data_IF_722476889415
#
_entry.id   IF_722476889415
#
_cell.length_a   1.000
_cell.length_b   1.000
_cell.length_c   1.000
_cell.angle_alpha   90.00
_cell.angle_beta   90.00
_cell.angle_gamma   90.00
#
_symmetry.space_group_name_H-M   'P 1'
#
loop_
_entity.id
_entity.type
_entity.pdbx_description
1 polymer ?
#
# COMPACT_ATOMS: atom_id res chain seq x y z
N UNK A 1 -46.39 52.57 -66.30
CA UNK A 1 -45.82 50.99 -66.28
C UNK A 1 -45.06 50.70 -65.72
N UNK A 2 -44.31 49.95 -65.47
CA UNK A 2 -43.96 49.16 -64.48
C UNK A 2 -42.00 48.70 -65.50
N UNK A 3 -41.09 49.17 -64.65
CA UNK A 3 -40.25 47.79 -64.58
C UNK A 3 -39.05 48.24 -63.85
N UNK A 4 -39.21 47.50 -62.72
CA UNK A 4 -37.96 47.01 -61.93
C UNK A 4 -36.43 46.88 -61.53
N UNK A 5 -35.65 47.49 -60.70
CA UNK A 5 -34.30 46.60 -60.70
C UNK A 5 -34.21 46.45 -59.03
N UNK A 6 -34.01 45.30 -58.47
CA UNK A 6 -34.04 44.63 -57.51
C UNK A 6 -32.44 45.09 -56.93
N UNK A 7 -32.56 45.55 -55.42
CA UNK A 7 -31.31 45.30 -54.48
C UNK A 7 -31.15 44.39 -53.90
N UNK A 8 -30.01 44.50 -53.80
CA UNK A 8 -29.09 43.25 -53.48
C UNK A 8 -29.01 42.69 -52.26
N UNK A 9 -29.15 41.26 -52.09
CA UNK A 9 -29.18 40.57 -50.83
C UNK A 9 -28.01 40.41 -50.00
N UNK A 10 -27.53 41.08 -49.88
CA UNK A 10 -25.78 41.25 -49.62
C UNK A 10 -25.68 41.77 -47.76
N UNK A 11 -26.66 42.50 -47.36
CA UNK A 11 -27.07 42.89 -45.75
C UNK A 11 -27.52 41.89 -45.01
N UNK A 12 -28.45 40.89 -45.58
CA UNK A 12 -29.01 40.12 -44.40
C UNK A 12 -28.17 39.04 -44.14
N UNK A 13 -27.27 38.71 -45.21
CA UNK A 13 -26.17 37.42 -45.09
C UNK A 13 -24.95 38.11 -43.55
N UNK A 14 -24.58 39.09 -43.93
CA UNK A 14 -23.68 39.35 -42.83
C UNK A 14 -24.14 39.23 -41.22
N UNK A 15 -25.55 39.84 -41.12
CA UNK A 15 -26.40 39.91 -40.32
C UNK A 15 -26.76 38.53 -39.81
N UNK A 16 -26.66 37.23 -40.08
CA UNK A 16 -27.11 36.20 -40.66
C UNK A 16 -26.12 35.53 -40.29
N UNK A 17 -25.04 35.94 -40.41
CA UNK A 17 -23.70 35.31 -40.36
C UNK A 17 -23.12 35.75 -38.92
N UNK A 18 -23.11 36.62 -38.36
CA UNK A 18 -22.88 37.22 -37.21
C UNK A 18 -23.99 37.04 -36.13
N UNK A 19 -25.25 36.19 -36.02
CA UNK A 19 -26.37 36.27 -35.27
C UNK A 19 -25.89 34.68 -35.08
N UNK A 20 -25.53 33.77 -35.86
CA UNK A 20 -25.04 32.09 -35.54
C UNK A 20 -23.95 32.60 -34.92
N UNK A 21 -22.79 33.16 -35.15
CA UNK A 21 -21.76 33.18 -34.06
C UNK A 21 -21.89 33.80 -32.81
N UNK A 22 -23.31 34.58 -32.74
CA UNK A 22 -23.41 35.00 -30.93
C UNK A 22 -23.97 34.12 -30.50
N UNK A 23 -25.00 32.90 -31.15
CA UNK A 23 -25.58 31.86 -30.41
C UNK A 23 -24.96 31.03 -30.41
N UNK A 24 -23.77 30.65 -31.43
CA UNK A 24 -22.63 29.53 -30.50
C UNK A 24 -21.99 30.02 -29.47
N UNK A 25 -21.49 31.41 -29.03
CA UNK A 25 -20.96 31.52 -28.21
C UNK A 25 -21.85 31.67 -26.57
N UNK A 26 -23.16 31.69 -26.91
CA UNK A 26 -24.22 31.83 -25.99
C UNK A 26 -24.05 30.10 -25.65
N UNK A 27 -24.59 29.48 -26.44
CA UNK A 27 -24.25 27.83 -25.94
C UNK A 27 -22.26 27.43 -25.94
N UNK A 28 -21.69 28.06 -25.77
CA UNK A 28 -20.56 27.71 -24.86
C UNK A 28 -20.74 27.85 -23.24
N UNK A 29 -21.50 29.20 -23.24
CA UNK A 29 -21.89 29.18 -21.88
C UNK A 29 -22.72 28.21 -20.82
N UNK A 30 -23.42 26.77 -21.70
CA UNK A 30 -24.27 25.99 -21.36
C UNK A 30 -23.84 25.40 -20.55
N UNK A 31 -22.14 25.13 -20.16
CA UNK A 31 -21.54 24.56 -19.32
C UNK A 31 -20.93 25.04 -18.75
N UNK A 32 -22.09 26.25 -17.68
CA UNK A 32 -22.12 26.91 -16.57
C UNK A 32 -23.11 25.77 -15.67
N UNK A 33 -21.57 25.12 -15.06
CA UNK A 33 -22.33 23.78 -13.85
C UNK A 33 -22.42 24.42 -12.78
N UNK A 34 -23.20 25.08 -12.35
CA UNK A 34 -23.84 25.61 -10.82
C UNK A 34 -23.62 24.41 -10.27
N UNK A 35 -22.75 23.56 -9.46
CA UNK A 35 -22.81 22.50 -8.43
C UNK A 35 -22.83 23.36 -7.26
N UNK A 36 -24.32 23.23 -6.66
CA UNK A 36 -23.58 23.45 -4.95
C UNK A 36 -22.70 22.42 -4.96
N UNK A 37 -21.53 22.67 -3.75
CA UNK A 37 -20.80 21.88 -2.74
C UNK A 37 -21.56 21.07 -2.01
N UNK A 38 -22.64 20.19 -2.24
CA UNK A 38 -23.18 19.48 -1.78
C UNK A 38 -22.36 18.98 -1.76
N UNK A 39 -21.44 18.61 -0.12
CA UNK A 39 -20.68 17.59 0.12
C UNK A 39 -20.89 16.08 -0.52
N UNK A 40 -20.90 15.73 -1.79
CA UNK A 40 -20.58 14.53 -2.07
C UNK A 40 -20.05 13.41 -1.30
N UNK A 41 -20.22 12.85 -0.34
CA UNK A 41 -20.13 11.68 0.56
C UNK A 41 -18.52 11.46 -0.40
N UNK A 42 -17.65 11.56 -0.13
CA UNK A 42 -16.29 10.98 -0.65
C UNK A 42 -16.38 9.95 -0.50
N UNK A 43 -16.49 8.53 -1.19
CA UNK A 43 -16.38 7.28 -1.09
C UNK A 43 -15.43 6.87 0.35
N UNK A 44 -15.64 5.84 0.96
CA UNK A 44 -14.92 5.92 2.09
C UNK A 44 -13.68 5.31 1.88
N UNK A 45 -12.46 6.13 2.29
CA UNK A 45 -11.10 6.13 1.37
C UNK A 45 -11.09 4.20 2.24
N UNK A 46 -10.17 3.30 1.02
CA UNK A 46 -10.56 1.92 1.27
C UNK A 46 -9.64 1.29 2.96
N UNK A 47 -9.86 1.17 3.70
CA UNK A 47 -9.82 0.76 4.80
C UNK A 47 -8.29 0.17 4.79
N UNK A 48 -7.21 -0.09 5.52
CA UNK A 48 -5.88 -0.48 4.60
C UNK A 48 -6.24 -2.01 5.21
N UNK A 49 -6.05 -2.71 4.63
CA UNK A 49 -6.11 -4.08 4.00
C UNK A 49 -4.84 -5.05 5.68
N UNK A 50 -5.63 -5.37 6.53
CA UNK A 50 -4.72 -6.06 7.37
C UNK A 50 -4.44 -7.56 6.95
N UNK A 51 -3.44 -8.03 6.13
CA UNK A 51 -2.85 -9.30 6.09
C UNK A 51 -2.53 -10.35 7.20
N UNK A 52 -3.17 -11.68 7.08
CA UNK A 52 -2.53 -12.31 8.31
C UNK A 52 -1.78 -13.65 7.45
N UNK A 53 -1.15 -13.88 8.41
CA UNK A 53 0.18 -14.59 8.14
C UNK A 53 0.21 -15.93 8.98
N UNK A 54 0.75 -17.42 8.27
CA UNK A 54 0.72 -18.71 9.16
C UNK A 54 2.35 -18.62 8.79
N UNK A 55 2.89 -18.68 9.87
CA UNK A 55 4.49 -18.76 9.27
C UNK A 55 4.87 -20.01 10.14
N UNK A 56 5.41 -21.10 9.88
CA UNK A 56 5.97 -21.99 10.10
C UNK A 56 7.41 -22.21 9.99
N UNK A 57 8.35 -22.62 10.99
CA UNK A 57 9.84 -22.68 11.01
C UNK A 57 10.21 -23.46 11.77
N UNK A 58 11.10 -24.17 10.93
CA UNK A 58 11.33 -25.62 10.92
C UNK A 58 13.13 -25.57 11.42
N UNK A 59 13.63 -25.97 12.06
CA UNK A 59 15.26 -26.43 12.27
C UNK A 59 15.46 -27.70 11.83
N UNK A 60 16.43 -27.58 10.93
CA UNK A 60 16.57 -28.77 10.19
C UNK A 60 18.01 -29.06 10.31
N UNK A 61 19.01 -28.43 11.37
CA UNK A 61 20.13 -28.61 11.64
C UNK A 61 20.39 -29.87 12.67
N UNK A 62 21.61 -30.58 12.37
CA UNK A 62 21.74 -31.82 13.00
C UNK A 62 22.10 -31.58 14.84
N UNK A 63 21.14 -31.81 15.94
CA UNK A 63 21.63 -32.10 17.15
C UNK A 63 21.71 -30.52 17.45
N UNK A 64 21.27 -29.31 16.62
CA UNK A 64 22.08 -28.04 17.21
C UNK A 64 20.81 -27.30 17.11
N UNK A 65 20.62 -26.85 18.75
CA UNK A 65 19.28 -25.61 19.02
C UNK A 65 19.79 -24.06 18.47
N UNK A 66 18.55 -23.87 17.70
CA UNK A 66 18.94 -22.43 17.17
C UNK A 66 18.44 -21.70 18.28
N UNK A 67 18.76 -20.06 18.46
CA UNK A 67 18.40 -19.03 19.47
C UNK A 67 16.87 -18.78 18.87
N UNK A 68 15.99 -18.47 20.50
CA UNK A 68 14.49 -18.04 20.05
C UNK A 68 14.50 -17.25 18.72
N UNK A 69 13.45 -18.14 17.85
CA UNK A 69 13.08 -17.48 16.73
C UNK A 69 12.20 -15.95 17.10
N UNK A 70 12.93 -15.09 16.20
CA UNK A 70 12.46 -13.30 16.11
C UNK A 70 11.45 -13.05 15.33
N UNK A 71 9.95 -12.84 14.92
CA UNK A 71 9.65 -12.30 13.67
C UNK A 71 9.57 -10.59 13.95
N UNK A 72 9.64 -10.22 12.71
CA UNK A 72 9.41 -8.72 12.40
C UNK A 72 8.39 -8.56 11.23
N UNK A 73 7.88 -7.20 11.15
CA UNK A 73 7.14 -6.62 10.19
C UNK A 73 8.11 -5.10 9.81
N UNK A 74 8.65 -5.22 9.16
CA UNK A 74 9.53 -3.89 8.70
C UNK A 74 9.04 -2.67 7.68
N UNK A 75 9.51 -1.29 7.51
CA UNK A 75 9.62 -0.47 6.38
C UNK A 75 10.09 -1.57 5.20
N UNK A 76 9.51 -1.21 3.72
CA UNK A 76 10.61 -1.77 2.70
C UNK A 76 11.96 -0.89 2.63
N UNK A 77 12.20 -0.36 3.34
CA UNK A 77 13.82 0.00 3.09
C UNK A 77 14.94 -0.46 4.07
N UNK A 78 14.04 -0.96 5.30
CA UNK A 78 14.91 -1.39 6.36
C UNK A 78 15.77 -2.50 6.14
N UNK A 79 16.98 -2.55 6.34
CA UNK A 79 17.78 -3.93 6.12
C UNK A 79 18.51 -4.10 7.12
N UNK A 80 17.87 -5.17 7.92
CA UNK A 80 18.22 -5.68 9.09
C UNK A 80 19.77 -6.13 9.53
N UNK A 81 20.03 -6.39 8.26
CA UNK A 81 21.45 -7.49 8.05
C UNK A 81 22.10 -7.03 6.92
N UNK A 82 23.41 -7.32 6.60
CA UNK A 82 23.80 -7.71 5.28
C UNK A 82 24.89 -8.48 4.93
N UNK A 83 25.22 -9.41 4.16
CA UNK A 83 26.36 -10.30 3.88
C UNK A 83 28.31 -9.39 4.02
N UNK A 84 29.07 -9.79 4.86
CA UNK A 84 29.76 -9.23 4.81
C UNK A 84 29.98 -7.82 5.97
N UNK A 85 28.91 -7.25 6.35
CA UNK A 85 29.12 -6.16 7.29
C UNK A 85 28.81 -6.75 8.70
N UNK A 86 29.62 -5.81 9.92
CA UNK A 86 29.23 -6.74 11.27
C UNK A 86 27.85 -6.47 11.56
N UNK A 87 27.32 -7.38 12.70
CA UNK A 87 26.42 -7.48 13.44
C UNK A 87 25.76 -6.35 13.79
N UNK A 88 24.58 -5.56 14.18
CA UNK A 88 24.35 -4.31 15.19
C UNK A 88 24.73 -5.18 16.75
N UNK A 89 24.26 -4.50 17.58
CA UNK A 89 24.15 -5.12 19.21
C UNK A 89 22.65 -5.50 19.20
N UNK A 90 21.66 -5.26 18.63
CA UNK A 90 20.78 -5.84 18.81
C UNK A 90 20.36 -7.49 18.14
N UNK A 91 21.39 -7.76 17.12
CA UNK A 91 21.75 -8.70 16.23
C UNK A 91 22.74 -9.54 16.80
N UNK A 92 23.55 -9.28 17.47
CA UNK A 92 24.64 -9.57 18.54
C UNK A 92 23.83 -10.19 19.68
N UNK A 93 23.09 -9.44 20.49
CA UNK A 93 21.70 -9.83 21.38
C UNK A 93 21.58 -10.96 21.08
N UNK A 94 20.64 -10.88 20.18
CA UNK A 94 19.67 -12.38 19.39
C UNK A 94 20.48 -13.44 19.56
N UNK A 95 21.56 -13.40 18.33
CA UNK A 95 22.15 -14.58 17.60
C UNK A 95 23.69 -15.24 19.47
N UNK A 96 23.88 -14.41 19.79
CA UNK A 96 24.80 -15.08 21.31
C UNK A 96 23.56 -16.02 22.46
N UNK A 97 22.84 -14.75 22.74
CA UNK A 97 21.78 -14.54 23.87
C UNK A 97 20.46 -14.78 23.64
N UNK A 98 19.80 -15.44 22.35
CA UNK A 98 18.31 -15.12 21.85
C UNK A 98 17.84 -13.78 22.82
N UNK A 99 18.05 -12.62 22.79
CA UNK A 99 17.13 -11.52 23.24
C UNK A 99 17.01 -10.88 22.09
N UNK A 100 15.63 -10.60 21.53
CA UNK A 100 15.32 -10.02 20.80
C UNK A 100 14.57 -8.93 20.94
N UNK A 101 14.74 -8.15 22.29
CA UNK A 101 13.89 -7.13 22.96
C UNK A 101 14.72 -5.70 22.66
N UNK A 102 15.65 -5.71 21.57
CA UNK A 102 16.31 -4.60 21.19
C UNK A 102 15.69 -4.38 19.91
N UNK A 103 15.45 -5.31 19.05
CA UNK A 103 14.67 -4.89 17.73
C UNK A 103 13.44 -4.06 17.46
N UNK A 104 13.02 -4.37 18.74
CA UNK A 104 11.34 -3.51 18.60
C UNK A 104 12.14 -1.67 18.55
N UNK A 105 13.18 -1.63 18.88
CA UNK A 105 13.86 -0.09 18.62
C UNK A 105 14.45 0.55 17.59
N UNK A 106 14.14 -0.51 16.71
CA UNK A 106 14.75 -0.21 15.50
C UNK A 106 13.83 0.28 14.26
N UNK A 107 14.21 1.65 13.89
CA UNK A 107 13.58 2.32 12.94
C UNK A 107 12.91 1.86 12.23
N UNK A 108 11.56 1.60 11.75
CA UNK A 108 11.22 1.29 10.20
C UNK A 108 10.93 -0.45 11.38
N UNK A 109 10.85 -0.68 12.13
CA UNK A 109 10.07 -2.20 12.78
C UNK A 109 8.59 -1.43 13.30
N UNK A 110 7.54 -2.40 13.11
CA UNK A 110 6.45 -2.05 13.42
C UNK A 110 5.68 -3.29 14.40
N UNK A 111 5.93 -4.34 14.44
CA UNK A 111 5.75 -5.38 15.08
C UNK A 111 6.95 -6.55 15.31
N UNK A 112 7.20 -6.38 16.58
CA UNK A 112 8.07 -7.94 17.12
C UNK A 112 7.31 -9.05 17.82
N UNK A 113 7.67 -10.08 17.21
CA UNK A 113 7.12 -11.32 18.06
C UNK A 113 8.29 -11.96 18.32
N UNK A 114 8.25 -12.73 19.32
CA UNK A 114 9.51 -13.66 19.62
C UNK A 114 8.65 -15.06 20.28
N UNK A 115 9.40 -16.32 20.21
CA UNK A 115 9.62 -17.38 20.76
C UNK A 115 10.25 -17.43 21.97
N UNK A 116 9.51 -17.89 23.02
CA UNK A 116 10.29 -17.73 24.50
C UNK A 116 11.94 -19.06 25.09
N UNK A 117 11.75 -19.77 23.56
CA UNK A 117 12.44 -21.12 24.11
C UNK A 117 13.81 -21.08 22.84
N UNK A 118 14.90 -22.06 23.23
CA UNK A 118 15.61 -21.78 21.62
C UNK A 118 14.98 -23.34 20.76
N UNK A 119 14.73 -23.21 19.58
CA UNK A 119 14.10 -23.53 18.16
C UNK A 119 14.72 -25.62 18.64
N UNK A 120 14.21 -26.68 19.15
CA UNK A 120 15.45 -27.55 18.81
C UNK A 120 15.35 -28.27 17.42
N UNK A 121 16.35 -29.05 17.23
CA UNK A 121 15.94 -29.79 15.89
C UNK A 121 15.17 -30.84 15.88
N UNK A 122 14.38 -30.47 14.44
CA UNK A 122 13.18 -31.73 13.68
C UNK A 122 13.23 -32.98 15.05
N UNK A 123 14.17 -33.43 14.00
CA UNK A 123 14.48 -35.04 14.65
C UNK A 123 15.16 -35.39 15.65
N UNK A 124 15.30 -34.37 16.77
CA UNK A 124 16.33 -34.84 17.97
C UNK A 124 15.88 -35.55 19.13
N UNK A 125 16.63 -36.27 20.13
CA UNK A 125 15.96 -37.31 21.09
C UNK A 125 14.96 -36.48 21.90
N UNK A 126 13.96 -36.79 22.26
CA UNK A 126 12.93 -36.41 23.23
C UNK A 126 11.66 -35.66 22.73
N UNK A 127 11.66 -35.52 21.31
CA UNK A 127 10.48 -34.54 20.80
C UNK A 127 9.26 -35.95 20.71
N UNK A 128 8.49 -34.84 21.40
CA UNK A 128 7.29 -35.23 20.86
C UNK A 128 6.62 -35.30 19.44
N UNK A 129 5.76 -35.97 18.62
CA UNK A 129 5.42 -35.56 17.62
C UNK A 129 4.45 -34.21 17.41
N UNK A 130 5.76 -32.78 16.89
CA UNK A 130 5.31 -31.86 16.39
C UNK A 130 4.52 -30.84 17.87
N UNK A 131 5.12 -29.48 18.09
CA UNK A 131 4.44 -29.17 18.02
C UNK A 131 4.71 -27.75 16.52
N UNK A 132 4.58 -28.17 15.13
CA UNK A 132 5.52 -26.57 14.64
C UNK A 132 4.96 -25.35 15.34
N UNK A 133 5.65 -24.22 15.07
CA UNK A 133 5.44 -23.21 15.49
C UNK A 133 3.93 -22.52 14.84
N UNK A 134 3.30 -23.20 14.60
CA UNK A 134 2.12 -22.83 14.40
C UNK A 134 1.61 -21.31 14.44
N UNK A 135 1.67 -19.98 14.41
CA UNK A 135 0.97 -18.92 14.66
C UNK A 135 0.12 -18.27 13.87
N UNK A 136 -0.60 -18.13 14.12
CA UNK A 136 -1.60 -17.14 13.11
C UNK A 136 -1.05 -16.13 13.82
N UNK A 137 -0.96 -15.08 12.08
CA UNK A 137 -0.28 -13.42 12.78
C UNK A 137 -1.14 -12.70 12.19
N UNK A 138 -1.65 -11.64 13.01
CA UNK A 138 -2.71 -10.62 12.33
C UNK A 138 -1.39 -9.81 12.23
N UNK A 139 -0.83 -9.27 11.28
CA UNK A 139 -0.02 -8.42 11.17
C UNK A 139 -0.50 -7.06 11.07
N UNK A 140 -1.38 -6.31 11.37
CA UNK A 140 -2.15 -5.25 11.09
C UNK A 140 -2.21 -4.38 9.74
N UNK A 141 -2.90 -3.35 10.02
CA UNK A 141 -2.96 -2.75 8.17
C UNK A 141 -2.14 -2.42 7.43
N UNK A 142 -1.61 -3.27 6.68
CA UNK A 142 -0.32 -3.01 6.02
C UNK A 142 -0.76 -1.73 4.66
N UNK A 143 0.25 -1.04 4.83
CA UNK A 143 0.23 0.63 4.14
C UNK A 143 1.09 -0.22 2.31
N UNK A 144 0.34 -1.26 1.95
CA UNK A 144 0.23 -1.43 0.75
C UNK A 144 -1.00 -1.00 -0.10
N UNK A 145 -0.70 0.06 -0.44
CA UNK A 145 -0.75 0.98 -1.06
C UNK A 145 -0.13 0.38 -3.04
N UNK A 146 -0.42 -0.86 -3.28
CA UNK A 146 -0.21 -1.23 -4.84
C UNK A 146 -1.38 -1.16 -5.48
N UNK A 147 -1.42 0.10 -6.69
CA UNK A 147 -2.08 -0.39 -7.72
C UNK A 147 -1.67 -1.41 -8.59
N UNK A 148 -2.80 -2.27 -8.77
CA UNK A 148 -2.26 -3.49 -9.90
C UNK A 148 -3.24 -2.66 -11.03
N UNK A 149 -2.17 -1.90 -12.07
CA UNK A 149 -2.72 -1.46 -13.31
C UNK A 149 -1.95 -3.12 -14.45
#
# INVERSE_FOLDING_TARGET
MNTTSPREPTQARAFALSLVLILALVMLTACSDNDHPGTQPQPPEPEPATSKFDIRVTNLTANQPLSPIALLTTDKELQLWQNGSPASLALERLAEGGDSSELANISGVHTLMSAEAPLPPRDGPGLQPEPDLRREYDLGPGHYAGEYQ
#
